data_IF_558892729514
#
_entry.id   IF_558892729514
#
_cell.length_a   1.000
_cell.length_b   1.000
_cell.length_c   1.000
_cell.angle_alpha   90.00
_cell.angle_beta   90.00
_cell.angle_gamma   90.00
#
_symmetry.space_group_name_H-M   'P 1'
#
loop_
_entity.id
_entity.type
_entity.pdbx_description
1 polymer ?
#
# COMPACT_ATOMS: atom_id res chain seq x y z
N UNK A 1 7.49 15.76 2.80
CA UNK A 1 7.51 13.96 2.14
C UNK A 1 5.33 14.03 1.62
N UNK A 2 4.42 14.13 2.71
CA UNK A 2 3.47 14.02 2.78
C UNK A 2 2.47 14.80 1.05
N UNK A 3 3.47 16.18 0.56
CA UNK A 3 2.96 16.62 -0.09
C UNK A 3 3.12 15.62 -1.99
N UNK A 4 3.70 14.77 -1.60
CA UNK A 4 4.64 14.27 -2.85
C UNK A 4 3.55 12.86 -3.00
N UNK A 5 3.88 12.05 -1.77
CA UNK A 5 2.26 11.21 -1.83
C UNK A 5 0.94 11.69 -2.25
N UNK A 6 0.71 12.71 -1.84
CA UNK A 6 -0.85 13.23 -2.30
C UNK A 6 -0.64 13.93 -3.09
N UNK A 7 0.57 14.12 -4.11
CA UNK A 7 0.36 14.89 -5.28
C UNK A 7 0.44 13.52 -6.20
N UNK A 8 0.95 12.39 -5.98
CA UNK A 8 1.04 11.23 -6.69
C UNK A 8 -0.77 10.69 -7.00
N UNK A 9 -1.07 10.60 -5.65
CA UNK A 9 -2.63 10.14 -5.54
C UNK A 9 -3.41 10.75 -6.52
N UNK A 10 -3.47 11.97 -6.19
CA UNK A 10 -4.58 13.21 -7.10
C UNK A 10 -4.34 13.27 -8.32
N UNK A 11 -2.97 12.94 -9.01
CA UNK A 11 -2.50 12.91 -10.09
C UNK A 11 -2.95 11.25 -10.49
N UNK A 12 -2.85 10.44 -10.03
CA UNK A 12 -3.24 9.53 -10.35
C UNK A 12 -4.93 8.91 -10.77
N UNK A 13 -6.15 9.77 -9.57
CA UNK A 13 -7.01 10.14 -9.70
C UNK A 13 -7.55 10.98 -10.99
N UNK A 14 -7.01 12.18 -11.17
CA UNK A 14 -6.99 12.55 -12.40
C UNK A 14 -6.92 11.75 -13.99
N UNK A 15 -6.30 11.28 -14.02
CA UNK A 15 -5.96 10.14 -14.98
C UNK A 15 -7.02 9.09 -14.90
N UNK A 16 -7.16 8.48 -14.07
CA UNK A 16 -8.42 7.65 -14.16
C UNK A 16 -9.63 8.45 -14.44
N UNK A 17 -10.19 9.06 -13.84
CA UNK A 17 -11.15 10.08 -14.36
C UNK A 17 -11.22 10.28 -16.23
N UNK A 18 -9.80 10.77 -16.28
CA UNK A 18 -9.60 10.74 -18.10
C UNK A 18 -10.22 9.61 -18.53
N UNK A 19 -9.19 8.54 -18.11
CA UNK A 19 -9.36 7.15 -18.94
C UNK A 19 -11.38 6.79 -18.80
N UNK A 20 -11.71 7.24 -17.63
CA UNK A 20 -12.97 6.48 -17.52
C UNK A 20 -13.76 7.22 -18.42
N UNK A 21 -13.88 8.67 -18.98
CA UNK A 21 -14.32 9.26 -19.79
C UNK A 21 -13.89 9.19 -20.82
N UNK A 22 -12.86 8.19 -21.37
CA UNK A 22 -12.20 7.78 -22.88
C UNK A 22 -12.82 6.18 -23.18
N UNK A 23 -13.43 6.61 -25.13
CA UNK A 23 -13.78 5.39 -25.72
C UNK A 23 -13.42 4.63 -25.14
N UNK A 24 -13.51 2.74 -24.42
CA UNK A 24 -12.59 1.53 -24.57
C UNK A 24 -12.18 1.51 -25.95
N UNK A 25 -11.06 0.99 -26.40
CA UNK A 25 -10.43 0.50 -27.38
C UNK A 25 -9.68 1.83 -28.02
N UNK A 26 -9.75 2.60 -27.54
CA UNK A 26 -9.09 3.54 -28.50
C UNK A 26 -7.34 3.77 -27.99
N UNK A 27 -6.82 4.60 -28.57
CA UNK A 27 -5.66 4.39 -28.56
C UNK A 27 -5.04 5.25 -27.25
N UNK A 28 -5.90 5.92 -26.90
CA UNK A 28 -5.85 7.31 -26.17
C UNK A 28 -6.29 6.50 -24.55
N UNK A 29 -7.21 5.29 -24.33
CA UNK A 29 -7.96 4.93 -23.24
C UNK A 29 -6.63 3.72 -23.15
N UNK A 30 -5.77 3.47 -23.48
CA UNK A 30 -4.81 2.21 -23.39
C UNK A 30 -3.78 3.18 -22.77
N UNK A 31 -3.08 4.08 -23.18
CA UNK A 31 -2.16 5.53 -22.94
C UNK A 31 -2.37 5.75 -21.28
N UNK A 32 -3.66 6.22 -21.26
CA UNK A 32 -3.98 6.49 -19.94
C UNK A 32 -4.25 5.36 -18.95
N UNK A 33 -4.28 4.94 -19.27
CA UNK A 33 -4.60 2.95 -19.08
C UNK A 33 -3.07 3.00 -17.80
N UNK A 34 -2.03 2.78 -19.23
CA UNK A 34 -0.77 2.63 -18.91
C UNK A 34 -0.28 3.82 -17.90
N UNK A 35 -0.37 5.00 -17.62
CA UNK A 35 -0.14 6.21 -16.83
C UNK A 35 -0.11 5.55 -15.54
N UNK A 36 -2.31 5.34 -15.44
CA UNK A 36 -2.31 5.35 -14.26
C UNK A 36 -1.83 3.98 -13.39
N UNK A 37 -1.98 3.64 -14.50
CA UNK A 37 -0.64 2.06 -13.41
C UNK A 37 0.44 2.15 -12.99
N UNK A 38 1.13 2.85 -13.37
CA UNK A 38 2.58 3.26 -13.41
C UNK A 38 2.61 3.83 -12.06
N UNK A 39 1.67 5.18 -12.35
CA UNK A 39 1.52 5.62 -11.20
C UNK A 39 1.27 5.20 -9.94
N UNK A 40 0.06 4.10 -9.64
CA UNK A 40 -0.62 3.05 -8.98
C UNK A 40 0.75 2.28 -8.46
N UNK A 41 1.73 1.43 -9.21
CA UNK A 41 3.06 1.17 -8.71
C UNK A 41 3.88 2.43 -7.89
N UNK A 42 4.28 2.94 -8.38
CA UNK A 42 4.84 4.47 -8.26
C UNK A 42 4.45 4.45 -6.28
N UNK A 43 3.36 4.69 -6.33
CA UNK A 43 2.74 5.13 -5.27
C UNK A 43 2.94 3.66 -3.92
N UNK A 44 2.48 2.88 -4.06
CA UNK A 44 3.17 1.81 -3.44
C UNK A 44 4.17 1.49 -3.19
N UNK A 45 5.39 1.45 -4.19
CA UNK A 45 6.58 1.20 -4.20
C UNK A 45 7.38 2.48 -2.79
N UNK A 46 6.84 3.81 -3.16
CA UNK A 46 7.01 4.78 -1.90
C UNK A 46 6.27 4.06 -0.75
N UNK A 47 5.01 3.79 -0.81
CA UNK A 47 4.43 3.74 0.38
C UNK A 47 5.05 1.83 1.44
N UNK A 48 5.52 0.91 0.69
CA UNK A 48 5.69 -0.31 1.41
C UNK A 48 7.36 -0.38 1.29
N UNK A 49 8.02 -0.40 0.15
CA UNK A 49 9.45 -1.16 -0.08
C UNK A 49 10.73 -0.30 0.50
N UNK A 50 10.43 0.66 0.13
CA UNK A 50 11.36 1.84 0.31
C UNK A 50 12.36 2.19 1.76
N UNK A 51 11.09 2.12 2.79
CA UNK A 51 11.64 2.24 4.00
C UNK A 51 11.87 0.89 4.67
N UNK A 52 11.97 -0.30 3.83
CA UNK A 52 12.76 -1.56 4.35
C UNK A 52 13.78 -1.89 3.80
N UNK A 53 14.33 -1.20 3.03
CA UNK A 53 15.10 -1.27 1.57
C UNK A 53 16.48 -1.87 2.36
N UNK A 54 16.69 -2.90 2.15
CA UNK A 54 18.04 -3.47 2.44
C UNK A 54 19.19 -3.64 1.37
N UNK A 55 20.46 -2.90 1.14
CA UNK A 55 21.07 -3.80 -0.10
C UNK A 55 22.48 -4.15 0.57
N UNK A 56 22.44 -5.58 -0.28
CA UNK A 56 23.45 -6.32 -0.07
C UNK A 56 24.34 -6.03 -1.28
N UNK A 57 26.03 -5.98 -0.61
CA UNK A 57 27.12 -5.90 -1.52
C UNK A 57 27.69 -7.15 -1.33
N UNK A 58 28.19 -7.77 -2.21
CA UNK A 58 29.37 -8.29 -2.10
C UNK A 58 30.95 -7.91 -1.39
N UNK A 59 30.91 -7.41 -0.10
CA UNK A 59 32.12 -7.09 -0.02
C UNK A 59 32.35 -7.67 1.47
N UNK A 60 33.20 -8.53 1.63
CA UNK A 60 34.23 -9.42 2.27
C UNK A 60 34.36 -9.22 3.73
N UNK A 61 33.33 -9.27 4.85
CA UNK A 61 34.00 -8.32 5.98
C UNK A 61 33.96 -9.18 7.54
N UNK A 62 34.68 -8.70 8.55
CA UNK A 62 34.16 -9.34 9.85
C UNK A 62 33.43 -8.90 10.80
N UNK A 63 32.28 -9.30 10.70
CA UNK A 63 31.14 -9.87 11.92
C UNK A 63 31.53 -10.14 13.17
N UNK A 64 31.25 -9.57 13.85
CA UNK A 64 31.23 -10.47 15.37
C UNK A 64 29.35 -10.93 15.58
N UNK A 65 29.04 -12.01 15.97
CA UNK A 65 28.16 -12.55 16.37
C UNK A 65 27.93 -13.05 17.88
N UNK A 66 26.59 -12.69 18.55
CA UNK A 66 27.07 -12.96 20.07
C UNK A 66 25.95 -13.89 19.96
N UNK A 67 26.04 -15.10 20.24
CA UNK A 67 25.43 -16.16 20.87
C UNK A 67 25.67 -16.73 22.08
N UNK A 68 25.46 -17.58 22.51
CA UNK A 68 25.68 -17.99 23.81
C UNK A 68 27.13 -17.71 24.35
N UNK A 69 28.23 -17.68 23.61
CA UNK A 69 29.96 -16.64 23.72
C UNK A 69 29.36 -15.64 22.76
N UNK A 70 30.67 -14.82 22.66
CA UNK A 70 30.61 -13.90 21.40
C UNK A 70 31.69 -14.87 20.46
N UNK A 71 31.93 -14.91 18.99
CA UNK A 71 32.63 -15.21 17.91
C UNK A 71 32.82 -14.22 17.04
N UNK A 72 33.74 -14.03 16.04
CA UNK A 72 34.01 -13.28 14.95
C UNK A 72 33.72 -14.34 13.79
N UNK A 73 32.85 -14.02 13.01
CA UNK A 73 32.76 -14.96 11.89
C UNK A 73 33.21 -14.12 10.49
N UNK A 74 33.81 -14.83 9.44
CA UNK A 74 33.97 -14.04 8.25
C UNK A 74 32.60 -13.85 7.62
N UNK A 75 32.28 -13.07 6.99
CA UNK A 75 30.67 -12.85 5.75
C UNK A 75 31.17 -12.39 4.65
N UNK A 76 30.96 -12.87 3.84
CA UNK A 76 30.98 -12.33 2.37
C UNK A 76 30.10 -11.68 1.85
N UNK A 77 29.05 -11.39 2.09
CA UNK A 77 27.83 -10.34 1.88
C UNK A 77 28.00 -9.81 3.22
N UNK A 78 27.67 -7.94 3.03
CA UNK A 78 27.72 -6.99 3.74
C UNK A 78 26.15 -6.10 3.25
N UNK A 79 25.12 -6.25 4.65
CA UNK A 79 23.94 -5.40 4.36
C UNK A 79 23.97 -4.33 4.68
N UNK A 80 23.67 -3.13 4.15
CA UNK A 80 23.69 -1.65 4.12
C UNK A 80 22.32 -1.60 3.94
N UNK A 81 21.91 -0.48 4.67
CA UNK A 81 20.64 0.47 4.48
C UNK A 81 20.35 0.91 4.01
N UNK A 82 19.35 1.20 2.64
CA UNK A 82 18.80 1.72 1.88
C UNK A 82 19.03 3.09 2.21
N UNK A 83 18.84 4.12 1.21
CA UNK A 83 18.92 5.20 1.72
C UNK A 83 17.53 6.11 2.30
N UNK A 84 16.47 5.82 2.15
CA UNK A 84 14.86 5.76 2.48
C UNK A 84 14.82 5.27 4.27
N UNK A 85 15.65 4.22 4.46
CA UNK A 85 15.50 3.44 5.26
C UNK A 85 14.99 3.77 6.51
N UNK A 86 13.98 3.76 6.80
CA UNK A 86 12.73 4.09 8.29
C UNK A 86 11.95 2.70 8.62
N UNK A 87 12.12 1.82 9.61
CA UNK A 87 11.27 0.87 10.05
C UNK A 87 10.25 1.23 10.91
N UNK A 88 10.52 2.03 11.68
CA UNK A 88 9.36 2.94 12.00
C UNK A 88 7.99 3.09 11.63
N UNK A 89 8.49 4.21 10.29
CA UNK A 89 7.40 4.63 9.28
C UNK A 89 6.83 3.28 8.55
N UNK A 90 7.77 2.58 8.11
CA UNK A 90 7.07 1.26 7.65
C UNK A 90 6.31 -0.14 9.18
N UNK A 91 6.59 0.18 10.03
CA UNK A 91 5.56 -0.22 10.92
C UNK A 91 4.64 0.44 10.81
N UNK A 92 4.55 1.51 11.18
CA UNK A 92 3.15 2.67 11.49
C UNK A 92 2.38 2.50 10.23
N UNK A 93 2.67 2.45 9.03
CA UNK A 93 1.93 2.31 7.80
C UNK A 93 1.10 0.82 7.74
N UNK A 94 2.20 -0.30 8.09
CA UNK A 94 1.75 -1.71 8.37
C UNK A 94 0.25 -1.93 9.36
N UNK A 95 0.68 -1.15 10.38
CA UNK A 95 -0.16 -1.04 11.38
C UNK A 95 -1.71 -0.27 11.28
N UNK A 96 -1.59 0.80 10.62
CA UNK A 96 -2.65 1.77 9.99
C UNK A 96 -3.41 0.93 9.36
N UNK A 97 -3.08 -0.02 8.68
CA UNK A 97 -3.80 -0.82 7.82
C UNK A 97 -4.44 -1.52 7.99
N UNK A 98 -3.49 -2.55 9.02
CA UNK A 98 -4.19 -3.56 10.29
C UNK A 98 -5.37 -2.72 10.82
N UNK A 99 -5.55 -1.59 11.42
CA UNK A 99 -6.29 -1.22 11.74
C UNK A 99 -7.40 -0.76 11.35
N UNK A 100 -7.10 -0.61 9.98
CA UNK A 100 -8.44 -0.26 9.27
C UNK A 100 -9.40 -2.01 9.32
N UNK A 101 -8.58 -2.18 8.79
CA UNK A 101 -9.34 -3.63 8.24
C UNK A 101 -10.32 -4.39 9.66
N UNK A 102 -9.22 -4.48 10.62
CA UNK A 102 -9.98 -4.55 12.21
C UNK A 102 -11.10 -3.89 12.50
N UNK A 103 -11.12 -2.61 11.91
CA UNK A 103 -12.48 -1.79 12.20
C UNK A 103 -13.78 -1.95 11.25
N UNK A 104 -13.37 -2.57 10.13
CA UNK A 104 -13.67 -2.66 8.81
C UNK A 104 -14.42 -4.47 9.92
N UNK A 105 -14.28 -4.89 10.02
CA UNK A 105 -14.90 -6.68 10.84
C UNK A 105 -15.47 -6.37 12.37
N UNK A 106 -14.93 -5.14 12.80
CA UNK A 106 -15.68 -4.86 13.90
C UNK A 106 -17.13 -4.41 13.51
N UNK A 107 -17.02 -3.14 12.24
CA UNK A 107 -18.45 -2.78 12.18
C UNK A 107 -18.96 -3.75 11.27
N UNK A 108 -18.84 -4.45 10.68
CA UNK A 108 -19.59 -5.65 9.87
C UNK A 108 -19.77 -7.07 10.48
N UNK A 109 -19.71 -6.45 11.96
CA UNK A 109 -19.70 -7.82 12.72
C UNK A 109 -21.36 -6.98 13.55
N UNK A 110 -20.99 -6.04 13.74
CA UNK A 110 -22.19 -5.34 14.80
C UNK A 110 -23.35 -4.99 13.45
N UNK A 111 -23.38 -5.19 11.81
CA UNK A 111 -24.42 -4.99 11.20
C UNK A 111 -24.56 -6.36 10.40
N UNK A 112 -24.69 -7.19 11.46
CA UNK A 112 -24.94 -8.72 10.89
C UNK A 112 -24.14 -9.16 9.78
N UNK A 113 -22.76 -8.72 9.52
CA UNK A 113 -21.93 -8.92 8.32
C UNK A 113 -21.27 -9.85 8.82
N UNK A 114 -20.68 -10.22 7.36
CA UNK A 114 -19.18 -11.20 7.65
C UNK A 114 -18.54 -10.62 6.33
N UNK A 115 -17.12 -10.54 6.44
CA UNK A 115 -16.16 -10.75 4.85
C UNK A 115 -15.99 -12.12 4.60
N UNK A 116 -15.96 -12.40 3.10
CA UNK A 116 -15.48 -13.67 2.64
C UNK A 116 -13.97 -13.62 2.26
N UNK A 117 -13.03 -12.44 2.41
CA UNK A 117 -11.97 -12.65 2.02
C UNK A 117 -11.16 -11.77 2.76
N UNK A 118 -10.12 -11.47 3.32
CA UNK A 118 -8.99 -10.61 3.50
C UNK A 118 -7.59 -10.90 2.79
N UNK A 119 -7.04 -9.96 2.26
CA UNK A 119 -5.59 -9.63 1.79
C UNK A 119 -5.31 -8.95 2.20
N UNK A 120 -4.00 -8.72 2.87
CA UNK A 120 -2.78 -7.23 3.32
C UNK A 120 -3.65 -6.23 3.89
N UNK A 121 -4.08 -5.56 2.72
CA UNK A 121 -5.10 -4.05 2.79
C UNK A 121 -6.07 -4.13 2.11
N UNK A 122 -6.88 -5.34 1.61
CA UNK A 122 -8.04 -5.43 1.33
C UNK A 122 -9.12 -6.41 1.99
N UNK A 123 -10.68 -6.45 2.10
CA UNK A 123 -11.54 -7.33 2.52
C UNK A 123 -12.57 -7.08 1.68
N UNK A 124 -13.03 -8.38 0.97
CA UNK A 124 -14.11 -8.81 0.83
C UNK A 124 -15.36 -8.87 0.94
N UNK A 125 -16.39 -7.70 0.63
CA UNK A 125 -17.81 -7.75 1.77
C UNK A 125 -19.06 -8.16 0.90
N UNK A 126 -19.85 -8.35 0.98
CA UNK A 126 -21.36 -8.79 0.48
C UNK A 126 -21.53 -7.27 -0.43
N UNK A 127 -22.23 -7.25 -1.36
CA UNK A 127 -23.06 -6.23 -2.00
C UNK A 127 -23.91 -5.27 -0.78
N UNK A 128 -24.52 -5.89 0.30
CA UNK A 128 -25.52 -5.61 1.26
C UNK A 128 -25.01 -4.98 1.95
N UNK A 129 -23.64 -4.64 2.57
CA UNK A 129 -22.74 -4.22 3.54
C UNK A 129 -21.80 -3.16 2.66
N UNK A 130 -21.44 -3.19 1.43
CA UNK A 130 -20.78 -2.43 0.73
C UNK A 130 -21.03 -1.01 1.26
N UNK A 131 -21.49 -0.71 0.54
CA UNK A 131 -21.92 0.91 0.88
C UNK A 131 -22.45 1.56 1.65
N UNK A 132 -22.68 1.24 3.04
CA UNK A 132 -22.81 1.24 4.17
C UNK A 132 -21.01 0.95 4.91
N UNK A 133 -20.57 0.67 4.37
CA UNK A 133 -18.89 0.34 5.10
C UNK A 133 -17.94 1.29 4.28
N UNK A 134 -18.31 1.70 3.32
CA UNK A 134 -17.89 2.90 2.50
C UNK A 134 -18.45 4.44 3.35
N UNK A 135 -19.32 4.61 3.42
CA UNK A 135 -19.79 5.53 4.12
C UNK A 135 -19.47 5.80 5.80
N UNK A 136 -19.18 4.83 6.12
CA UNK A 136 -18.39 4.33 7.42
C UNK A 136 -16.72 5.06 7.71
N UNK A 137 -15.96 4.55 6.41
CA UNK A 137 -14.94 5.18 6.31
C UNK A 137 -15.11 6.75 5.46
N UNK A 138 -15.94 6.83 5.04
CA UNK A 138 -15.96 8.24 4.42
C UNK A 138 -14.80 9.44 5.00
N UNK A 139 -15.32 9.79 6.40
CA UNK A 139 -15.07 10.99 6.97
C UNK A 139 -13.39 10.26 7.39
N UNK A 140 -12.58 8.84 7.06
CA UNK A 140 -11.08 9.45 7.40
C UNK A 140 -10.61 9.58 5.71
N UNK A 141 -11.59 9.53 4.90
CA UNK A 141 -10.87 9.27 3.65
C UNK A 141 -10.08 11.02 3.75
N UNK A 142 -9.29 11.23 3.13
CA UNK A 142 -8.53 12.66 3.40
C UNK A 142 -8.67 13.34 1.78
N UNK A 143 -9.30 12.27 0.89
CA UNK A 143 -9.67 12.84 -0.41
C UNK A 143 -10.90 12.62 -0.64
N UNK A 144 -11.73 14.19 -1.58
CA UNK A 144 -12.94 14.32 -1.61
C UNK A 144 -13.25 13.43 -2.70
N UNK A 145 -13.13 12.53 -3.40
CA UNK A 145 -13.53 11.58 -4.19
C UNK A 145 -13.63 10.29 -3.45
N UNK A 146 -14.51 9.96 -3.15
CA UNK A 146 -15.15 8.70 -2.38
C UNK A 146 -14.93 7.15 -3.28
N UNK A 147 -15.08 7.82 -4.43
CA UNK A 147 -15.15 6.11 -5.32
C UNK A 147 -14.16 5.95 -5.83
N UNK A 148 -13.08 6.43 -5.79
CA UNK A 148 -11.56 5.48 -6.06
C UNK A 148 -10.40 4.48 -5.21
N UNK A 149 -11.05 4.52 -3.86
CA UNK A 149 -10.21 3.83 -2.72
C UNK A 149 -11.12 2.82 -2.08
N UNK A 150 -12.03 2.43 -3.08
CA UNK A 150 -12.85 0.74 -2.20
C UNK A 150 -13.27 0.55 -3.92
N UNK A 151 -12.64 0.74 -4.65
CA UNK A 151 -13.57 -0.40 -5.91
C UNK A 151 -12.62 -1.67 -5.62
N UNK A 152 -13.67 -2.41 -5.27
CA UNK A 152 -13.78 -4.03 -5.31
C UNK A 152 -13.81 -4.34 -6.54
N UNK A 153 -12.82 -4.35 -7.40
CA UNK A 153 -13.00 -5.22 -8.64
C UNK A 153 -13.84 -6.90 -8.54
N UNK A 154 -15.12 -6.84 -9.38
CA UNK A 154 -15.64 -8.13 -9.35
C UNK A 154 -15.51 -9.19 -10.36
#
# INVERSE_FOLDING_TARGET
MGDLIRSLIEHRMEIQRKRDATAKNTEEYERLDVIQEQLKILANAISYGIFIEIITEDRPTRTVAYGLERFTAKANKTEDFGRFFNPILATMLTSGARLMLAMAEAWLKEHGGYYAFCDTDSIAVSPRHWRPLQAFFQPLNPYESSESLLKLEY
#
